data_IF_521230986740
#
_entry.id   IF_521230986740
#
_cell.length_a   1.000
_cell.length_b   1.000
_cell.length_c   1.000
_cell.angle_alpha   90.00
_cell.angle_beta   90.00
_cell.angle_gamma   90.00
#
_symmetry.space_group_name_H-M   'P 1'
#
loop_
_entity.id
_entity.type
_entity.pdbx_description
1 polymer ?
#
# COMPACT_ATOMS: atom_id res chain seq x y z
N UNK A 1 8.06 47.32 -24.19
CA UNK A 1 8.01 47.15 -22.96
C UNK A 1 7.46 45.69 -22.90
N UNK A 2 8.50 44.81 -22.70
CA UNK A 2 7.65 43.53 -22.81
C UNK A 2 7.41 42.73 -21.29
N UNK A 3 6.30 42.40 -20.56
CA UNK A 3 6.59 41.50 -19.52
C UNK A 3 6.63 40.79 -19.12
N UNK A 4 7.93 40.01 -18.68
CA UNK A 4 8.12 38.64 -18.18
C UNK A 4 7.37 37.79 -17.31
N UNK A 5 6.51 37.28 -17.73
CA UNK A 5 5.32 36.16 -16.84
C UNK A 5 6.43 35.26 -16.04
N UNK A 6 6.89 35.91 -14.62
CA UNK A 6 7.44 35.13 -14.21
C UNK A 6 6.42 33.56 -13.24
N UNK A 7 6.90 32.20 -14.32
CA UNK A 7 6.69 31.05 -13.58
C UNK A 7 7.04 30.89 -12.20
N UNK A 8 6.09 31.08 -11.19
CA UNK A 8 7.08 30.14 -10.02
C UNK A 8 7.21 28.71 -9.85
N UNK A 9 8.27 28.29 -9.83
CA UNK A 9 8.65 27.04 -9.82
C UNK A 9 8.78 26.92 -8.26
N UNK A 10 7.68 26.32 -8.07
CA UNK A 10 7.24 26.09 -6.63
C UNK A 10 8.05 24.78 -6.50
N UNK A 11 8.66 25.25 -5.28
CA UNK A 11 9.84 24.89 -4.59
C UNK A 11 9.35 22.90 -4.24
N UNK A 12 9.80 21.93 -5.30
CA UNK A 12 9.82 20.67 -5.17
C UNK A 12 10.68 20.04 -3.97
N UNK A 13 11.37 20.29 -2.95
CA UNK A 13 12.63 19.79 -2.12
C UNK A 13 11.38 19.51 -0.89
N UNK A 14 10.61 18.93 -0.57
CA UNK A 14 10.24 18.14 0.75
C UNK A 14 10.57 16.64 0.55
N UNK A 15 11.78 15.90 0.55
CA UNK A 15 12.24 15.01 0.95
C UNK A 15 11.36 14.09 1.42
N UNK A 16 10.82 12.59 1.62
CA UNK A 16 10.07 12.15 3.27
C UNK A 16 11.40 11.96 3.89
N UNK A 17 11.54 12.87 5.08
CA UNK A 17 12.88 13.08 6.14
C UNK A 17 12.25 11.55 7.07
N UNK A 18 13.01 10.60 6.55
CA UNK A 18 13.56 10.22 7.98
C UNK A 18 14.08 10.65 9.32
N UNK A 19 14.01 10.23 10.38
CA UNK A 19 14.51 10.90 11.53
C UNK A 19 14.68 10.07 12.49
N UNK A 20 15.79 10.61 13.39
CA UNK A 20 15.50 9.91 14.68
C UNK A 20 14.06 10.43 15.29
N UNK A 21 13.48 9.42 16.40
CA UNK A 21 12.14 9.68 16.91
C UNK A 21 13.41 10.63 18.22
N UNK A 22 12.76 11.97 18.62
CA UNK A 22 13.07 12.64 19.56
C UNK A 22 12.75 12.58 21.02
N UNK A 23 12.01 11.47 21.26
CA UNK A 23 11.59 11.28 22.62
C UNK A 23 11.70 9.93 22.81
N UNK A 24 11.88 9.49 23.98
CA UNK A 24 12.02 8.37 24.54
C UNK A 24 10.53 7.04 24.31
N UNK A 25 10.62 6.24 24.04
CA UNK A 25 9.28 5.43 24.10
C UNK A 25 8.85 4.68 25.22
N UNK A 26 8.11 4.81 25.76
CA UNK A 26 7.86 4.27 27.60
C UNK A 26 6.04 3.66 27.95
N UNK A 27 5.39 4.14 25.94
CA UNK A 27 4.19 3.67 26.04
C UNK A 27 3.94 3.14 24.86
N UNK A 28 3.14 1.88 24.40
CA UNK A 28 2.59 1.53 23.29
C UNK A 28 1.24 1.15 23.76
N UNK A 29 0.76 1.47 22.45
CA UNK A 29 -0.90 0.61 22.12
C UNK A 29 -0.70 -0.36 21.10
N UNK A 30 -1.19 -1.52 21.43
CA UNK A 30 -1.24 -2.44 20.19
C UNK A 30 -2.21 -2.96 20.15
N UNK A 31 -2.56 -2.94 18.40
CA UNK A 31 -3.50 -3.02 17.55
C UNK A 31 -3.43 -4.49 17.11
N UNK A 32 -4.15 -5.46 17.54
CA UNK A 32 -3.91 -6.24 16.96
C UNK A 32 -5.40 -6.88 16.08
N UNK A 33 -4.89 -7.84 14.68
CA UNK A 33 -5.72 -8.69 14.46
C UNK A 33 -5.49 -10.15 14.55
N UNK A 34 -6.53 -10.70 15.16
CA UNK A 34 -5.60 -12.45 15.69
C UNK A 34 -6.41 -13.18 14.71
N UNK A 35 -7.31 -12.81 13.29
CA UNK A 35 -7.37 -13.43 12.38
C UNK A 35 -6.52 -13.05 10.73
N UNK A 36 -5.22 -12.59 11.47
CA UNK A 36 -4.20 -12.02 10.23
C UNK A 36 -3.76 -13.20 10.20
N UNK A 37 -3.23 -13.78 8.87
CA UNK A 37 -3.21 -14.78 8.29
C UNK A 37 -2.03 -15.79 8.59
N UNK A 38 -0.93 -14.63 9.52
CA UNK A 38 0.54 -14.92 10.14
C UNK A 38 0.59 -14.76 11.44
N UNK A 39 -0.68 -14.22 12.21
CA UNK A 39 -1.01 -14.03 13.61
C UNK A 39 -1.03 -15.17 14.41
N UNK A 40 0.17 -15.80 15.63
CA UNK A 40 -0.44 -17.36 15.70
C UNK A 40 -1.23 -16.96 17.13
N UNK A 41 -1.91 -17.84 17.90
CA UNK A 41 -3.20 -17.87 18.63
C UNK A 41 -2.62 -17.56 19.62
N UNK A 42 -1.13 -17.46 20.41
CA UNK A 42 -0.63 -16.81 21.54
C UNK A 42 0.01 -15.73 21.33
N UNK A 43 -0.23 -14.72 20.06
CA UNK A 43 0.56 -13.88 19.55
C UNK A 43 0.64 -12.54 20.58
N UNK A 44 -0.75 -12.51 21.58
CA UNK A 44 -0.51 -11.93 22.52
C UNK A 44 0.34 -11.66 23.64
N UNK A 45 0.34 -12.83 24.03
CA UNK A 45 1.57 -13.47 24.82
C UNK A 45 3.21 -12.90 24.35
N UNK A 46 3.35 -13.51 23.33
CA UNK A 46 4.71 -13.48 22.75
C UNK A 46 4.72 -12.33 22.67
N UNK A 47 4.30 -11.25 22.15
CA UNK A 47 4.88 -9.60 21.56
C UNK A 47 4.86 -8.52 23.22
N UNK A 48 3.91 -8.88 24.03
CA UNK A 48 3.44 -8.42 25.67
C UNK A 48 4.93 -9.20 26.73
N UNK A 49 5.11 -9.78 26.19
CA UNK A 49 6.89 -10.62 26.80
C UNK A 49 8.20 -9.72 26.15
N UNK A 50 7.49 -9.46 24.58
CA UNK A 50 9.03 -8.46 23.97
C UNK A 50 8.69 -7.16 24.61
N UNK A 51 8.10 -6.67 24.76
CA UNK A 51 7.47 -5.18 24.84
C UNK A 51 8.20 -5.04 26.18
N UNK A 52 7.72 -5.75 27.50
CA UNK A 52 8.03 -5.73 28.70
C UNK A 52 9.20 -6.20 28.74
N UNK A 53 10.14 -6.77 28.06
CA UNK A 53 12.14 -6.74 27.69
C UNK A 53 12.43 -5.83 27.57
N UNK A 54 11.82 -4.59 27.10
CA UNK A 54 12.26 -3.29 26.31
C UNK A 54 11.94 -2.28 27.61
N UNK A 55 11.38 -2.80 28.44
CA UNK A 55 11.16 -1.75 29.55
C UNK A 55 9.70 -0.88 29.27
N UNK A 56 8.70 -1.11 28.25
CA UNK A 56 7.83 -0.62 27.54
C UNK A 56 6.82 -1.05 28.16
N UNK A 57 5.77 -0.13 29.12
CA UNK A 57 4.17 -0.30 29.21
C UNK A 57 3.76 -0.52 27.72
N UNK A 58 2.69 -1.53 28.10
CA UNK A 58 1.64 -1.73 26.89
C UNK A 58 0.37 -2.00 27.33
N UNK A 59 -0.75 -1.62 26.09
CA UNK A 59 -1.93 -1.85 26.61
C UNK A 59 -2.25 -2.62 25.05
N UNK A 60 -3.73 -2.94 25.19
CA UNK A 60 -4.11 -4.01 24.02
C UNK A 60 -5.40 -3.55 23.32
N UNK A 61 -5.95 -3.37 22.03
CA UNK A 61 -7.15 -3.45 21.47
C UNK A 61 -7.27 -4.23 20.15
N UNK A 62 -8.14 -5.25 20.51
CA UNK A 62 -8.01 -6.80 19.82
C UNK A 62 -8.99 -5.71 18.39
N UNK A 63 -8.66 -6.91 17.65
CA UNK A 63 -9.45 -6.26 16.48
C UNK A 63 -10.72 -7.30 15.99
N UNK A 64 -12.44 -7.38 17.01
CA UNK A 64 -13.16 -7.99 16.53
C UNK A 64 -13.22 -8.10 15.51
N UNK A 65 -14.05 -7.01 14.85
CA UNK A 65 -15.10 -6.55 13.03
C UNK A 65 -14.66 -5.61 12.97
N UNK A 66 -14.29 -5.12 13.65
CA UNK A 66 -14.07 -3.38 12.84
C UNK A 66 -12.52 -2.67 13.52
N UNK A 67 -11.75 -2.75 12.50
CA UNK A 67 -10.50 -2.10 12.76
C UNK A 67 -10.36 -0.44 13.11
N UNK A 68 -11.41 0.17 12.46
CA UNK A 68 -11.37 1.62 12.57
C UNK A 68 -11.45 1.92 13.43
N UNK A 69 -12.42 1.39 14.70
CA UNK A 69 -12.84 1.23 16.04
C UNK A 69 -12.07 1.30 17.02
N UNK A 70 -11.15 0.35 16.90
CA UNK A 70 -10.07 -0.39 17.35
C UNK A 70 -8.87 0.48 17.56
N UNK A 71 -8.41 1.23 16.51
CA UNK A 71 -6.97 2.32 16.25
C UNK A 71 -8.18 3.50 16.50
N UNK A 72 -9.57 3.66 16.73
CA UNK A 72 -9.97 5.12 17.39
C UNK A 72 -9.45 4.65 18.97
N UNK A 73 -10.28 3.77 19.67
CA UNK A 73 -9.81 4.00 20.78
C UNK A 73 -8.40 3.57 21.48
N UNK A 74 -7.30 3.01 20.26
CA UNK A 74 -5.93 2.78 20.45
C UNK A 74 -5.37 4.62 20.63
N UNK A 75 -5.86 5.49 19.72
CA UNK A 75 -5.53 6.94 19.52
C UNK A 75 -6.06 7.66 20.56
N UNK A 76 -7.28 7.02 21.57
CA UNK A 76 -7.05 7.68 22.99
C UNK A 76 -6.63 7.00 24.25
N UNK A 77 -5.80 6.58 23.99
CA UNK A 77 -5.39 6.18 24.98
C UNK A 77 -3.44 6.66 25.08
N UNK A 78 -3.47 7.62 24.68
CA UNK A 78 -2.16 8.50 24.44
C UNK A 78 -0.93 7.65 25.00
N UNK A 79 -0.96 6.68 23.89
CA UNK A 79 0.41 5.82 24.07
C UNK A 79 1.62 6.63 22.84
N UNK A 80 2.59 6.58 23.30
CA UNK A 80 4.00 7.02 22.18
C UNK A 80 3.85 6.47 20.98
N UNK A 81 3.62 5.22 20.36
CA UNK A 81 3.44 4.38 19.27
C UNK A 81 2.26 3.75 19.66
N UNK A 82 1.75 3.52 18.26
CA UNK A 82 0.78 2.74 18.31
C UNK A 82 1.19 1.13 16.97
N UNK A 83 1.05 0.10 17.88
CA UNK A 83 1.70 -0.64 16.74
C UNK A 83 0.55 -1.55 16.45
N UNK A 84 0.70 -2.34 14.86
CA UNK A 84 -0.28 -2.83 14.80
C UNK A 84 0.10 -3.75 13.58
N UNK A 85 -0.68 -5.02 14.13
CA UNK A 85 0.08 -6.42 14.08
C UNK A 85 -1.25 -7.25 13.31
N UNK A 86 -0.90 -7.14 12.39
CA UNK A 86 -2.32 -7.57 11.04
C UNK A 86 -1.32 -8.05 10.09
N UNK A 87 -2.24 -8.21 8.68
CA UNK A 87 -1.85 -7.73 7.19
C UNK A 87 -2.03 -6.69 6.43
N UNK A 88 -2.03 -6.52 5.65
CA UNK A 88 -2.38 -5.25 5.01
C UNK A 88 -3.21 -4.25 4.72
N UNK A 89 -4.17 -4.95 5.18
CA UNK A 89 -5.19 -4.88 4.99
C UNK A 89 -5.89 -3.81 6.53
N UNK A 90 -5.31 -4.51 7.67
CA UNK A 90 -5.19 -4.31 9.01
C UNK A 90 -4.31 -2.75 9.01
N UNK A 91 -3.26 -3.19 8.67
CA UNK A 91 -1.78 -1.94 8.47
C UNK A 91 -2.90 -0.81 7.48
N UNK A 92 -3.45 -1.25 6.36
CA UNK A 92 -3.89 -0.08 5.52
C UNK A 92 -5.18 0.90 6.34
N UNK A 93 -5.71 0.52 7.06
CA UNK A 93 -6.88 0.66 8.02
C UNK A 93 -6.35 1.56 9.14
N UNK A 94 -5.51 1.02 9.59
CA UNK A 94 -4.80 1.78 10.51
C UNK A 94 -4.37 3.21 10.20
N UNK A 95 -3.51 3.37 8.94
CA UNK A 95 -2.70 4.11 7.93
C UNK A 95 -3.96 5.13 7.99
N UNK A 96 -5.00 4.49 7.09
CA UNK A 96 -6.43 5.94 6.94
C UNK A 96 -6.88 6.25 8.23
N UNK A 97 -7.01 5.62 9.15
CA UNK A 97 -7.56 6.21 10.72
C UNK A 97 -7.18 7.12 11.30
N UNK A 98 -5.70 6.69 11.27
CA UNK A 98 -4.82 7.70 12.18
C UNK A 98 -3.90 8.71 10.67
N UNK A 99 -4.04 9.89 11.21
CA UNK A 99 -3.48 10.97 10.62
C UNK A 99 -2.02 11.52 11.08
N UNK A 100 -1.28 12.28 10.51
CA UNK A 100 -0.18 12.61 10.43
C UNK A 100 0.45 13.15 11.94
N UNK A 101 -0.84 13.88 12.53
CA UNK A 101 -1.09 14.36 13.93
C UNK A 101 -0.61 13.32 15.25
N UNK A 102 -1.41 11.95 14.39
CA UNK A 102 -1.51 11.14 15.76
C UNK A 102 -0.15 10.43 16.21
N UNK A 103 -0.09 9.40 17.16
CA UNK A 103 1.32 8.43 17.71
C UNK A 103 1.49 7.88 16.48
N UNK A 104 2.90 8.03 15.68
CA UNK A 104 3.49 7.04 14.63
C UNK A 104 3.06 5.76 14.97
N UNK A 105 2.81 5.26 13.95
CA UNK A 105 2.37 4.20 13.33
C UNK A 105 3.64 2.59 12.87
N UNK A 106 3.55 2.12 13.87
CA UNK A 106 4.38 0.62 14.11
C UNK A 106 3.95 -0.45 12.92
N UNK A 107 3.88 -0.67 11.76
CA UNK A 107 3.14 -2.27 11.11
C UNK A 107 4.14 -3.25 11.37
N UNK A 108 3.38 -4.18 12.09
CA UNK A 108 4.30 -5.62 12.33
C UNK A 108 3.89 -6.34 10.96
N UNK A 109 4.38 -7.54 10.64
CA UNK A 109 3.97 -8.85 9.91
C UNK A 109 2.89 -9.71 10.59
N UNK A 110 1.57 -9.24 9.61
CA UNK A 110 0.59 -10.52 10.28
C UNK A 110 -0.01 -11.29 9.12
N UNK A 111 0.29 -10.87 8.03
CA UNK A 111 -0.76 -10.65 6.58
C UNK A 111 0.04 -12.29 5.82
N UNK A 112 -0.57 -12.55 5.05
CA UNK A 112 0.46 -13.45 3.64
C UNK A 112 1.68 -12.80 3.20
N UNK A 113 1.44 -11.53 2.18
CA UNK A 113 1.97 -10.10 1.47
C UNK A 113 2.80 -9.41 1.95
N UNK A 114 2.47 -8.95 2.93
CA UNK A 114 3.02 -8.06 3.90
C UNK A 114 3.53 -7.02 3.04
N UNK A 115 2.85 -6.61 2.20
CA UNK A 115 3.55 -5.55 1.31
C UNK A 115 4.05 -3.72 2.03
N UNK A 116 3.24 -3.68 2.56
CA UNK A 116 2.58 -2.46 3.61
C UNK A 116 4.46 -2.19 4.47
N UNK A 117 4.10 -3.35 5.41
CA UNK A 117 5.69 -3.70 5.83
C UNK A 117 6.45 -3.63 5.27
N UNK A 118 6.84 -4.33 4.86
CA UNK A 118 7.91 -4.14 3.63
C UNK A 118 8.18 -2.59 2.75
N UNK A 119 7.33 -2.04 2.26
CA UNK A 119 7.19 -0.57 1.88
C UNK A 119 7.87 0.11 3.14
N UNK A 120 7.35 -0.19 4.39
CA UNK A 120 8.15 0.59 5.58
C UNK A 120 9.08 0.51 5.70
N UNK A 121 9.96 -0.92 5.76
CA UNK A 121 10.85 -0.87 7.22
C UNK A 121 11.51 -1.47 5.69
N UNK A 122 11.57 -1.48 4.33
CA UNK A 122 12.53 -1.32 3.45
C UNK A 122 13.29 -3.20 3.22
N UNK A 123 12.94 -4.12 3.85
CA UNK A 123 13.34 -5.69 3.96
C UNK A 123 12.50 -6.13 4.70
N UNK A 124 12.14 -7.82 4.79
CA UNK A 124 10.96 -8.85 5.15
C UNK A 124 11.90 -9.17 6.39
N UNK A 125 10.88 -8.64 7.31
CA UNK A 125 11.68 -8.87 8.99
C UNK A 125 10.80 -9.56 9.71
N UNK A 126 10.75 -10.96 10.40
CA UNK A 126 9.77 -11.43 11.70
C UNK A 126 9.37 -10.23 12.60
N UNK A 127 7.78 -10.49 13.06
CA UNK A 127 7.50 -9.55 14.08
C UNK A 127 8.46 -9.07 15.37
N UNK A 128 9.50 -10.01 16.02
CA UNK A 128 9.73 -9.79 17.09
C UNK A 128 11.02 -9.58 16.57
N UNK A 129 11.98 -9.63 15.48
CA UNK A 129 12.74 -8.68 14.91
C UNK A 129 12.75 -7.36 14.95
N UNK A 130 11.38 -7.00 13.83
CA UNK A 130 10.87 -5.53 14.15
C UNK A 130 11.09 -4.88 15.17
N UNK A 131 9.76 -5.60 16.01
CA UNK A 131 9.70 -5.07 17.21
C UNK A 131 10.95 -4.48 17.86
N UNK A 132 11.90 -5.17 17.97
CA UNK A 132 13.12 -4.83 18.85
C UNK A 132 13.79 -3.90 18.07
N UNK A 133 14.35 -4.07 16.47
CA UNK A 133 15.20 -3.18 16.12
C UNK A 133 14.38 -1.80 15.68
N UNK A 134 13.00 -1.66 15.77
CA UNK A 134 12.36 -0.38 15.63
C UNK A 134 12.16 0.31 17.06
N UNK A 135 12.37 -0.48 18.14
CA UNK A 135 11.86 0.13 19.62
C UNK A 135 13.00 0.62 20.14
N UNK A 136 14.45 -0.03 19.62
CA UNK A 136 15.68 0.49 20.42
C UNK A 136 16.17 1.36 19.52
N UNK A 137 16.18 1.36 18.35
CA UNK A 137 16.64 3.02 17.64
C UNK A 137 15.25 3.32 16.29
N UNK A 138 14.00 4.18 17.39
CA UNK A 138 13.39 4.17 16.86
C UNK A 138 13.68 5.74 15.74
N UNK A 139 13.01 5.40 14.91
CA UNK A 139 13.17 6.10 13.27
C UNK A 139 11.90 6.61 12.77
N UNK A 140 11.34 7.97 12.79
CA UNK A 140 10.10 8.30 12.22
C UNK A 140 10.50 8.62 10.84
N UNK A 141 9.49 7.98 10.21
CA UNK A 141 9.31 8.61 8.82
C UNK A 141 8.04 8.76 8.35
N UNK A 142 7.51 9.72 7.66
CA UNK A 142 6.39 10.73 6.61
C UNK A 142 6.14 9.70 5.63
N UNK A 143 5.43 9.21 5.48
CA UNK A 143 4.98 8.14 4.38
C UNK A 143 3.89 8.97 3.42
N UNK A 144 3.93 8.69 1.90
CA UNK A 144 3.07 8.66 0.88
C UNK A 144 1.76 8.34 0.97
N UNK A 145 0.40 8.45 0.43
CA UNK A 145 -0.44 7.51 -0.35
C UNK A 145 -0.92 7.95 -1.18
N UNK A 146 -1.41 7.27 -2.16
CA UNK A 146 -2.34 7.14 -3.29
C UNK A 146 -3.53 7.57 -2.61
N UNK A 147 -4.49 8.89 -3.64
CA UNK A 147 -5.82 9.23 -2.93
C UNK A 147 -6.52 9.18 -4.16
N UNK A 148 -7.89 8.69 -4.27
CA UNK A 148 -9.05 8.64 -5.32
C UNK A 148 -10.27 8.61 -4.55
N UNK A 149 -11.16 9.39 -5.12
CA UNK A 149 -12.28 9.28 -4.50
C UNK A 149 -12.29 9.44 -3.02
N UNK A 150 -11.55 9.84 -2.26
CA UNK A 150 -11.18 9.63 -0.72
C UNK A 150 -11.01 8.42 -0.27
N UNK A 151 -10.37 7.77 -0.74
CA UNK A 151 -10.17 6.32 -0.41
C UNK A 151 -8.70 6.51 -0.57
N UNK A 152 -7.50 6.14 0.24
CA UNK A 152 -6.15 6.43 0.41
C UNK A 152 -5.98 4.70 0.19
N UNK A 153 -4.76 4.87 -0.45
CA UNK A 153 -3.71 3.45 -0.47
C UNK A 153 -2.48 3.75 -0.50
N UNK A 154 -1.55 2.90 0.36
CA UNK A 154 -0.36 3.22 0.60
C UNK A 154 0.70 2.51 -0.46
N UNK A 155 0.11 1.01 -1.29
CA UNK A 155 1.27 0.38 -2.14
C UNK A 155 1.14 0.65 -3.62
N UNK A 156 -0.52 0.09 -4.28
CA UNK A 156 -0.60 0.54 -5.06
C UNK A 156 -2.62 0.44 -5.31
N UNK A 157 -2.61 0.26 -6.86
CA UNK A 157 -4.13 0.48 -7.51
C UNK A 157 -4.18 -0.53 -8.99
N UNK A 158 -4.87 -0.99 -8.58
CA UNK A 158 -4.87 -2.19 -9.95
C UNK A 158 -6.16 -1.55 -10.49
N UNK A 159 -6.46 -1.24 -12.36
CA UNK A 159 -7.67 -0.73 -13.03
C UNK A 159 -7.53 -2.09 -13.95
N UNK A 160 -8.81 -2.44 -14.04
CA UNK A 160 -9.31 -2.89 -15.74
C UNK A 160 -8.62 -4.33 -15.21
N UNK A 161 -8.77 -5.04 -16.67
CA UNK A 161 -8.34 -6.19 -16.54
C UNK A 161 -7.45 -6.93 -15.36
N UNK A 162 -6.84 -6.45 -14.66
CA UNK A 162 -5.52 -6.60 -13.79
C UNK A 162 -6.38 -6.98 -12.33
N UNK A 163 -7.89 -6.55 -11.98
CA UNK A 163 -8.75 -6.46 -10.61
C UNK A 163 -9.10 -7.90 -10.67
N UNK A 164 -9.03 -8.65 -11.69
CA UNK A 164 -9.15 -10.11 -11.55
C UNK A 164 -8.52 -11.14 -11.42
N UNK A 165 -7.14 -10.65 -11.52
CA UNK A 165 -5.85 -11.08 -10.97
C UNK A 165 -5.62 -11.18 -9.14
N UNK A 166 -6.12 -9.92 -8.78
CA UNK A 166 -6.04 -10.02 -7.46
C UNK A 166 -7.06 -10.99 -6.57
N UNK A 167 -8.11 -11.33 -7.61
CA UNK A 167 -9.12 -12.36 -6.95
C UNK A 167 -9.18 -13.63 -6.42
N UNK A 168 -8.01 -14.12 -6.65
CA UNK A 168 -7.60 -15.50 -6.07
C UNK A 168 -6.78 -15.44 -4.78
N UNK A 169 -7.03 -15.01 -3.89
CA UNK A 169 -6.27 -15.17 -2.80
C UNK A 169 -6.48 -16.13 -1.92
N UNK A 170 -7.79 -16.66 -2.08
CA UNK A 170 -7.71 -17.63 -1.44
C UNK A 170 -7.37 -19.01 -2.41
N UNK A 171 -7.10 -19.20 -3.44
CA UNK A 171 -6.69 -20.11 -4.16
C UNK A 171 -4.84 -20.34 -3.79
N UNK A 172 -4.40 -18.92 -4.08
CA UNK A 172 -2.93 -18.67 -3.32
C UNK A 172 -2.86 -19.12 -2.02
N UNK A 173 -3.82 -19.18 -1.35
CA UNK A 173 -3.37 -19.82 0.22
C UNK A 173 -3.23 -21.31 0.11
N UNK A 174 -3.66 -22.21 -0.73
CA UNK A 174 -4.10 -23.61 -0.74
C UNK A 174 -3.22 -24.48 -1.41
N UNK A 175 -2.20 -23.73 -2.64
CA UNK A 175 -0.53 -23.85 -3.53
C UNK A 175 -1.97 -24.39 -4.33
N UNK A 176 -2.72 -24.27 -5.12
CA UNK A 176 -3.26 -24.61 -6.22
C UNK A 176 -3.43 -23.76 -6.98
N UNK A 177 -2.23 -22.62 -6.95
CA UNK A 177 -2.15 -22.00 -8.53
C UNK A 177 -1.91 -22.15 -9.82
N UNK A 178 -1.41 -23.56 -10.51
CA UNK A 178 -1.86 -24.15 -11.35
C UNK A 178 -3.30 -24.30 -11.91
N UNK A 179 -4.43 -24.73 -10.86
CA UNK A 179 -5.58 -24.82 -10.99
C UNK A 179 -6.02 -23.46 -11.15
N UNK A 180 -5.77 -22.64 -10.17
CA UNK A 180 -6.70 -21.23 -10.64
C UNK A 180 -6.22 -20.59 -11.62
N UNK A 181 -4.57 -21.00 -12.00
CA UNK A 181 -4.62 -20.27 -13.88
C UNK A 181 -5.07 -21.25 -14.77
N UNK A 182 -5.51 -22.31 -14.93
CA UNK A 182 -6.21 -23.47 -15.81
C UNK A 182 -7.70 -22.82 -15.83
N UNK A 183 -8.27 -22.24 -14.60
CA UNK A 183 -9.87 -21.77 -14.60
C UNK A 183 -9.91 -20.81 -15.22
N UNK A 184 -8.72 -19.83 -14.91
CA UNK A 184 -8.77 -18.41 -15.84
C UNK A 184 -8.39 -18.36 -16.95
N UNK A 185 -7.44 -19.71 -17.64
CA UNK A 185 -7.26 -19.44 -18.93
C UNK A 185 -9.18 -20.28 -19.91
N UNK A 186 -9.89 -20.89 -18.91
CA UNK A 186 -11.01 -21.16 -19.84
C UNK A 186 -12.18 -20.71 -19.67
N UNK A 187 -11.79 -19.74 -18.23
CA UNK A 187 -13.27 -18.55 -18.68
C UNK A 187 -13.08 -17.85 -19.46
N UNK A 188 -13.73 -17.07 -20.15
CA UNK A 188 -13.44 -15.84 -20.99
C UNK A 188 -13.30 -14.39 -19.68
N UNK A 189 -12.21 -14.86 -18.55
CA UNK A 189 -12.34 -14.23 -17.51
C UNK A 189 -11.91 -12.89 -17.79
N UNK A 190 -10.77 -12.60 -18.65
CA UNK A 190 -9.59 -11.50 -18.55
C UNK A 190 -11.30 -10.47 -19.89
N UNK A 191 -12.08 -10.31 -19.66
CA UNK A 191 -13.21 -8.89 -20.67
C UNK A 191 -11.90 -8.33 -20.11
N UNK A 192 -10.87 -7.70 -20.99
CA UNK A 192 -10.54 -6.74 -21.92
C UNK A 192 -10.85 -5.74 -22.23
N UNK A 193 -12.45 -5.48 -21.84
CA UNK A 193 -13.47 -4.95 -22.72
C UNK A 193 -13.55 -3.15 -21.85
N UNK A 194 -12.59 -3.18 -21.08
CA UNK A 194 -13.07 -1.71 -20.47
C UNK A 194 -11.79 -1.02 -20.89
N UNK A 195 -11.60 -0.03 -21.93
CA UNK A 195 -10.25 0.35 -22.65
C UNK A 195 -10.60 1.67 -21.50
N UNK A 196 -9.16 2.19 -21.39
CA UNK A 196 -8.87 3.17 -20.27
C UNK A 196 -8.19 4.56 -20.80
N UNK A 197 -8.28 5.35 -21.01
CA UNK A 197 -7.39 6.27 -21.13
C UNK A 197 -6.91 6.75 -19.93
N UNK A 198 -5.52 7.22 -19.73
CA UNK A 198 -4.91 7.92 -18.83
C UNK A 198 -4.22 8.70 -18.97
N UNK A 199 -4.47 10.66 -18.72
CA UNK A 199 -3.33 11.45 -18.49
C UNK A 199 -2.85 12.12 -17.32
N UNK A 200 -1.23 11.79 -17.34
CA UNK A 200 -0.66 12.04 -16.26
C UNK A 200 -0.42 13.83 -15.85
N UNK A 201 0.23 13.91 -14.91
CA UNK A 201 0.15 15.53 -15.14
C UNK A 201 1.51 16.04 -15.55
N UNK A 202 2.66 14.73 -15.96
CA UNK A 202 3.69 15.43 -17.00
C UNK A 202 2.84 15.45 -18.22
N UNK A 203 2.32 15.63 -18.81
CA UNK A 203 1.35 15.67 -20.23
C UNK A 203 1.47 14.58 -21.07
N UNK A 204 2.13 13.07 -20.40
CA UNK A 204 1.83 11.55 -21.15
C UNK A 204 0.42 11.09 -21.24
N UNK A 205 0.37 10.73 -22.68
CA UNK A 205 -0.85 10.06 -22.32
C UNK A 205 -1.25 8.97 -23.20
N UNK A 206 -1.94 7.56 -22.64
CA UNK A 206 -1.46 6.52 -22.87
C UNK A 206 -3.02 5.50 -22.48
N UNK A 207 -3.39 4.93 -24.10
CA UNK A 207 -4.43 4.28 -23.38
C UNK A 207 -4.04 2.75 -23.19
N UNK A 208 -5.18 2.15 -22.42
CA UNK A 208 -4.71 0.97 -21.79
C UNK A 208 -6.03 -0.03 -21.59
N UNK A 209 -5.80 -0.81 -21.43
CA UNK A 209 -6.64 -2.20 -21.02
C UNK A 209 -6.61 -2.83 -19.43
N UNK A 210 -5.41 -2.50 -18.94
CA UNK A 210 -5.00 -2.89 -17.91
C UNK A 210 -3.46 -1.96 -17.55
N UNK A 211 -4.33 -1.34 -16.10
CA UNK A 211 -2.90 -0.42 -15.26
C UNK A 211 -2.80 -0.86 -14.01
N UNK A 212 -1.63 -0.44 -13.74
CA UNK A 212 -1.40 -0.65 -12.33
C UNK A 212 -0.62 0.57 -11.75
N UNK A 213 -0.95 1.51 -10.30
CA UNK A 213 -0.43 2.87 -10.44
C UNK A 213 -0.01 2.14 -8.36
N UNK A 214 1.21 2.74 -8.51
CA UNK A 214 2.06 2.00 -7.31
C UNK A 214 3.36 3.33 -6.50
N UNK A 215 2.52 3.00 -5.58
CA UNK A 215 3.96 4.25 -4.77
C UNK A 215 5.18 3.92 -4.91
N UNK A 216 5.90 5.01 -5.34
CA UNK A 216 7.51 4.90 -5.78
C UNK A 216 8.00 4.88 -4.33
N UNK A 217 8.60 4.18 -4.45
CA UNK A 217 9.71 2.99 -3.58
C UNK A 217 11.07 3.75 -3.05
N UNK A 218 10.91 4.85 -4.07
CA UNK A 218 12.28 5.70 -3.91
C UNK A 218 11.65 7.41 -2.89
N UNK A 219 12.22 7.22 -1.38
CA UNK A 219 11.71 8.06 -0.70
C UNK A 219 11.91 9.32 -1.44
N UNK A 220 13.30 9.64 -2.05
CA UNK A 220 13.84 10.94 -2.97
C UNK A 220 12.92 11.45 -3.69
N UNK A 221 11.90 10.30 -4.66
CA UNK A 221 11.33 10.68 -5.29
C UNK A 221 9.93 10.60 -5.53
N UNK A 222 9.09 11.51 -4.34
CA UNK A 222 7.51 10.52 -4.16
C UNK A 222 6.77 10.82 -5.35
N UNK A 223 5.96 9.72 -5.77
CA UNK A 223 5.04 9.50 -7.45
C UNK A 223 4.54 8.34 -7.10
N UNK A 224 4.13 8.32 -8.72
CA UNK A 224 3.45 7.28 -8.67
C UNK A 224 3.76 6.55 -10.00
N UNK A 225 4.43 5.55 -9.90
CA UNK A 225 5.25 4.52 -10.96
C UNK A 225 3.54 4.20 -11.56
N UNK A 226 3.53 4.36 -12.95
CA UNK A 226 2.90 3.98 -13.81
C UNK A 226 2.85 2.75 -14.42
N UNK A 227 2.46 1.86 -14.64
CA UNK A 227 2.12 0.80 -15.49
C UNK A 227 1.35 0.83 -16.38
N UNK A 228 1.23 0.55 -17.49
CA UNK A 228 -0.30 0.37 -19.12
C UNK A 228 0.32 -0.63 -19.28
N UNK A 229 -0.77 -1.74 -20.09
CA UNK A 229 -0.53 -3.09 -20.96
C UNK A 229 -2.08 -2.57 -21.54
N UNK A 230 -1.54 -2.51 -23.10
CA UNK A 230 -2.58 -2.99 -23.89
C UNK A 230 -2.35 -4.44 -24.95
N UNK A 231 -2.69 -5.59 -23.83
CA UNK A 231 -2.34 -7.09 -24.34
C UNK A 231 -2.89 -6.86 -25.62
N UNK A 232 -2.11 -7.88 -26.83
CA UNK A 232 -2.50 -8.14 -27.69
C UNK A 232 -3.34 -9.36 -28.41
N UNK A 233 -3.14 -9.86 -26.42
CA UNK A 233 -3.53 -11.57 -26.68
C UNK A 233 -3.60 -11.74 -25.47
N UNK A 234 -4.59 -12.31 -24.44
CA UNK A 234 -4.50 -13.28 -23.03
C UNK A 234 -3.29 -14.09 -23.25
N UNK A 235 -2.18 -15.01 -23.77
CA UNK A 235 -1.34 -15.28 -23.40
C UNK A 235 -0.24 -14.08 -22.80
N UNK A 236 -0.30 -13.25 -23.70
CA UNK A 236 0.58 -12.46 -23.20
C UNK A 236 0.57 -11.28 -21.54
N UNK A 237 -0.85 -11.40 -21.57
CA UNK A 237 -1.45 -11.04 -20.19
C UNK A 237 -1.25 -12.17 -19.21
N UNK A 238 -1.56 -13.89 -19.35
CA UNK A 238 -1.27 -14.24 -18.62
C UNK A 238 0.34 -14.75 -17.70
N UNK A 239 1.19 -14.43 -19.08
CA UNK A 239 2.76 -14.66 -18.95
C UNK A 239 3.31 -13.17 -18.22
N UNK A 240 2.81 -12.02 -18.72
CA UNK A 240 3.30 -10.95 -17.87
C UNK A 240 2.44 -11.03 -16.24
N UNK A 241 1.07 -11.61 -16.08
CA UNK A 241 0.52 -11.69 -14.51
C UNK A 241 1.80 -12.66 -13.89
N UNK A 242 1.83 -13.50 -14.47
CA UNK A 242 2.94 -15.18 -13.67
C UNK A 242 4.62 -14.49 -13.49
N UNK A 243 4.77 -13.51 -14.75
CA UNK A 243 6.19 -13.21 -14.43
C UNK A 243 5.97 -11.71 -13.07
N UNK A 244 4.85 -10.76 -13.56
CA UNK A 244 4.69 -9.80 -12.09
C UNK A 244 4.81 -10.51 -10.81
N UNK A 245 4.29 -11.79 -10.66
CA UNK A 245 4.19 -12.62 -9.58
C UNK A 245 5.43 -12.87 -8.58
N UNK A 246 6.04 -13.32 -9.93
CA UNK A 246 7.66 -14.68 -9.61
C UNK A 246 8.64 -13.81 -9.68
N UNK A 247 8.71 -12.50 -10.25
CA UNK A 247 10.34 -11.95 -10.77
C UNK A 247 9.71 -10.47 -10.75
N UNK A 248 10.77 -9.70 -10.58
CA UNK A 248 10.65 -8.40 -11.24
C UNK A 248 10.47 -7.65 -12.34
N UNK A 249 8.57 -7.64 -11.47
CA UNK A 249 7.89 -7.32 -12.99
C UNK A 249 7.71 -6.04 -13.52
N UNK A 250 8.77 -4.84 -12.91
CA UNK A 250 9.81 -4.05 -13.70
C UNK A 250 10.37 -4.04 -15.08
N UNK A 251 10.65 -5.27 -15.29
CA UNK A 251 11.25 -5.89 -16.46
C UNK A 251 10.70 -6.58 -17.36
N UNK A 252 8.95 -6.70 -17.13
CA UNK A 252 7.89 -7.62 -17.99
C UNK A 252 7.77 -6.68 -19.54
N UNK A 253 8.00 -7.42 -20.88
CA UNK A 253 8.41 -6.80 -21.99
C UNK A 253 6.27 -6.50 -22.11
N UNK A 254 6.29 -5.50 -23.28
CA UNK A 254 4.63 -4.94 -23.53
C UNK A 254 4.07 -4.04 -22.46
N UNK A 255 4.87 -3.19 -21.44
CA UNK A 255 4.77 -2.77 -20.52
C UNK A 255 5.18 -1.17 -21.06
N UNK A 256 4.38 0.08 -20.73
CA UNK A 256 4.74 1.17 -20.91
C UNK A 256 4.74 1.85 -19.42
N UNK A 257 5.77 2.61 -19.22
CA UNK A 257 6.30 3.26 -18.35
C UNK A 257 6.03 4.66 -17.77
N UNK A 258 5.70 5.30 -17.26
CA UNK A 258 4.93 6.43 -16.58
C UNK A 258 5.59 6.94 -15.29
N UNK A 259 5.76 8.37 -14.82
CA UNK A 259 5.80 8.59 -13.25
C UNK A 259 5.05 9.97 -13.50
N UNK A 260 4.35 9.92 -12.15
CA UNK A 260 3.47 11.35 -12.04
C UNK A 260 3.11 11.35 -10.70
N UNK A 261 3.00 12.87 -9.97
CA UNK A 261 2.45 12.74 -8.99
C UNK A 261 0.66 12.70 -9.07
N UNK A 262 0.01 13.00 -10.35
CA UNK A 262 -1.24 13.43 -10.76
C UNK A 262 -1.63 12.20 -11.67
N UNK A 263 -3.09 11.57 -11.61
CA UNK A 263 -3.14 10.56 -13.12
C UNK A 263 -4.61 10.83 -12.76
N UNK A 264 -5.14 11.23 -14.32
CA UNK A 264 -6.87 11.34 -14.09
C UNK A 264 -6.79 9.97 -15.32
N UNK A 265 -8.03 9.51 -15.11
CA UNK A 265 -8.50 7.65 -16.18
C UNK A 265 -9.78 8.12 -16.25
N UNK A 266 -9.82 7.80 -17.53
CA UNK A 266 -11.63 7.51 -18.17
C UNK A 266 -11.59 6.07 -18.58
N UNK A 267 -12.60 6.05 -18.38
CA UNK A 267 -12.80 4.59 -19.02
C UNK A 267 -13.51 4.70 -20.07
N UNK A 268 -13.61 4.40 -21.47
CA UNK A 268 -13.43 5.04 -22.64
C UNK A 268 -14.98 3.97 -23.62
N UNK A 269 -15.45 3.00 -22.44
CA UNK A 269 -16.48 2.20 -23.10
C UNK A 269 -17.52 1.90 -22.03
N UNK A 270 -17.33 1.76 -20.73
CA UNK A 270 -18.16 1.74 -19.72
C UNK A 270 -18.18 2.86 -18.66
N UNK A 271 -19.35 2.55 -17.76
CA UNK A 271 -19.80 3.64 -17.26
C UNK A 271 -19.02 3.79 -15.79
N UNK A 272 -18.10 3.00 -15.34
CA UNK A 272 -17.08 2.94 -14.26
C UNK A 272 -15.67 2.05 -14.41
N UNK A 273 -15.05 2.11 -13.38
CA UNK A 273 -13.96 1.67 -13.88
C UNK A 273 -13.55 0.37 -12.69
N UNK A 274 -13.44 -0.86 -12.49
CA UNK A 274 -13.34 -1.95 -11.67
C UNK A 274 -11.51 -1.92 -11.39
N UNK A 275 -11.18 -1.63 -10.26
CA UNK A 275 -10.37 -1.37 -9.20
C UNK A 275 -10.09 -1.92 -8.34
N UNK A 276 -8.70 -2.22 -7.44
CA UNK A 276 -8.63 -3.24 -6.13
C UNK A 276 -7.14 -1.68 -5.60
N UNK A 277 -7.91 -1.44 -4.75
CA UNK A 277 -6.75 -0.28 -3.68
C UNK A 277 -6.10 -0.96 -2.90
N UNK A 278 -4.79 -1.43 -2.80
CA UNK A 278 -4.26 -2.60 -1.48
C UNK A 278 -4.66 -4.07 -2.27
N UNK A 279 -5.51 -4.12 -2.52
CA UNK A 279 -5.81 -5.26 -3.17
C UNK A 279 -7.58 -5.65 -2.45
N UNK A 280 -7.91 -4.42 -2.42
CA UNK A 280 -9.79 -3.90 -1.77
C UNK A 280 -10.37 -3.41 -2.80
N UNK A 281 -11.56 -4.26 -3.66
CA UNK A 281 -11.80 -4.31 -4.69
C UNK A 281 -12.72 -2.64 -4.31
N UNK A 282 -13.17 -1.88 -5.46
CA UNK A 282 -13.45 -0.58 -4.95
C UNK A 282 -14.19 -0.59 -6.62
N UNK A 283 -15.04 0.15 -7.01
CA UNK A 283 -15.57 0.44 -8.52
C UNK A 283 -15.97 2.26 -8.45
N UNK A 284 -15.01 2.59 -9.17
CA UNK A 284 -14.30 4.20 -9.78
C UNK A 284 -15.76 4.61 -10.58
N UNK A 285 -15.68 5.67 -10.54
CA UNK A 285 -16.62 6.34 -11.81
C UNK A 285 -15.83 6.13 -12.94
N UNK A 286 -16.48 6.84 -14.23
CA UNK A 286 -15.77 6.42 -15.35
C UNK A 286 -15.48 7.85 -15.39
N UNK A 287 -14.86 8.68 -15.22
CA UNK A 287 -13.67 9.40 -14.69
C UNK A 287 -13.13 9.50 -13.23
N UNK A 288 -11.86 9.39 -13.06
CA UNK A 288 -11.34 9.11 -11.81
C UNK A 288 -10.12 10.39 -11.58
N UNK A 289 -9.63 10.55 -10.30
CA UNK A 289 -8.33 11.25 -10.61
C UNK A 289 -7.81 11.05 -9.28
N UNK A 290 -6.60 10.05 -9.66
CA UNK A 290 -5.34 9.58 -8.67
C UNK A 290 -4.27 10.60 -8.34
N UNK A 291 -4.24 11.24 -7.28
CA UNK A 291 -4.01 12.19 -6.34
C UNK A 291 -2.43 11.87 -5.40
N UNK A 292 -1.29 12.12 -5.21
CA UNK A 292 -0.53 11.88 -4.55
C UNK A 292 -0.61 12.77 -3.08
N UNK A 293 -0.49 12.16 -1.91
CA UNK A 293 -0.77 13.09 -0.63
C UNK A 293 0.33 12.58 -0.37
N UNK A 294 1.50 13.71 -0.07
CA UNK A 294 2.84 13.20 0.42
C UNK A 294 3.18 12.80 2.09
N UNK A 295 2.55 13.45 2.56
CA UNK A 295 2.02 13.13 4.08
C UNK A 295 0.99 12.61 4.78
N UNK A 296 0.59 11.44 4.28
CA UNK A 296 -0.72 10.73 4.97
C UNK A 296 -0.27 10.09 6.31
N UNK A 297 0.75 9.91 6.69
CA UNK A 297 0.95 9.10 8.06
C UNK A 297 2.33 9.13 8.30
N UNK A 298 2.33 8.86 9.54
CA UNK A 298 3.51 8.63 10.22
C UNK A 298 4.08 7.48 10.48
N UNK A 299 5.19 6.70 10.13
CA UNK A 299 5.62 5.34 10.67
C UNK A 299 6.67 5.28 11.57
N UNK A 300 7.09 4.40 12.70
CA UNK A 300 8.21 3.86 13.05
C UNK A 300 8.77 3.14 11.84
N UNK A 301 10.35 3.15 10.85
CA UNK A 301 10.64 2.31 10.36
C UNK A 301 11.90 1.52 11.13
N UNK A 302 11.81 0.36 10.33
CA UNK A 302 13.96 0.17 10.20
C UNK A 302 14.87 0.06 9.74
N UNK A 303 14.40 1.31 8.57
CA UNK A 303 15.40 1.82 7.83
C UNK A 303 16.41 2.81 8.45
N UNK A 304 17.52 2.68 8.30
CA UNK A 304 18.67 3.80 8.82
C UNK A 304 17.77 5.25 8.49
N UNK A 305 18.52 6.26 9.74
CA UNK A 305 17.85 7.37 9.11
C UNK A 305 19.28 8.08 8.19
#
# INVERSE_FOLDING_TARGET
MSRALSTGMTDISSAETSRPLARQITTVCVVMNPNGGSVPADGREIIEALIAELGISASFEVIDHDCEAACERARKQNADVIIVWGGDGTAACALNTLGPDDPPVLPLPGGTMNMLHKFVHGTDLDPGTCLRTVLENPVEMDIAAGEVMGHRFYVGALLGGLTRLAAPREALRNSDFVLALTELGEANAFGLDTPMRCVSDTGSEHDAQAMGIFLSEDPDRPGFDIMTTAPEGLLDLAYTGLTTLLADWRSAWGIERDFACRIDVEALESTGIEATLDGEPVTLPRNARFSLVRKAARVLTARKA
#
